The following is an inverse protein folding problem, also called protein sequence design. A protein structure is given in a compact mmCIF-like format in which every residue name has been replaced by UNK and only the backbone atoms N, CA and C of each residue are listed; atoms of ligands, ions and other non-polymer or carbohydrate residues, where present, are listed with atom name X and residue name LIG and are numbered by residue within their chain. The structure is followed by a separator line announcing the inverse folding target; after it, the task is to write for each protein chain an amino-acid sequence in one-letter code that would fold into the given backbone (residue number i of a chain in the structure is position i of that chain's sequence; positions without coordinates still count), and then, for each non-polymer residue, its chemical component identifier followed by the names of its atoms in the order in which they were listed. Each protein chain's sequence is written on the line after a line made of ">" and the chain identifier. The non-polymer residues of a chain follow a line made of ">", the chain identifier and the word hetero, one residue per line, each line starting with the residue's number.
data_IF_915549056679
#
_entry.id   IF_915549056679
#
_cell.length_a   1.000
_cell.length_b   1.000
_cell.length_c   1.000
_cell.angle_alpha   90.00
_cell.angle_beta   90.00
_cell.angle_gamma   90.00
#
_symmetry.space_group_name_H-M   'P 1'
#
loop_
_entity.id
_entity.type
_entity.pdbx_description
1 polymer ?
#
# COMPACT_ATOMS: atom_id res chain seq x y z
N UNK A 1 8.42 88.38 -11.54
CA UNK A 1 8.29 87.26 -10.41
C UNK A 1 7.67 86.21 -10.75
N UNK A 2 6.95 86.02 -11.62
CA UNK A 2 6.48 84.59 -11.84
C UNK A 2 6.78 83.57 -12.89
N UNK A 3 8.26 84.26 -13.65
CA UNK A 3 8.84 82.78 -14.11
C UNK A 3 9.84 82.08 -13.65
N UNK A 4 9.94 82.69 -12.33
CA UNK A 4 10.88 81.39 -11.87
C UNK A 4 10.52 80.48 -11.32
N UNK A 5 9.00 80.75 -10.17
CA UNK A 5 8.50 79.48 -10.22
C UNK A 5 8.37 77.88 -10.91
N UNK A 6 8.31 78.74 -12.04
CA UNK A 6 7.95 77.22 -13.03
C UNK A 6 9.02 76.26 -12.91
N UNK A 7 10.16 77.23 -13.44
CA UNK A 7 11.46 76.35 -13.61
C UNK A 7 12.13 75.79 -12.40
N UNK A 8 11.36 75.72 -11.39
CA UNK A 8 12.01 75.24 -10.25
C UNK A 8 10.80 73.92 -9.61
N UNK A 9 9.71 74.05 -10.39
CA UNK A 9 8.63 73.05 -10.15
C UNK A 9 8.97 72.11 -10.96
N UNK A 10 9.28 72.19 -11.98
CA UNK A 10 9.86 71.39 -13.08
C UNK A 10 11.14 70.59 -12.96
N UNK A 11 12.40 71.11 -12.42
CA UNK A 11 13.27 70.69 -11.50
C UNK A 11 13.22 69.66 -10.69
N UNK A 12 12.03 69.74 -9.61
CA UNK A 12 11.87 68.81 -8.66
C UNK A 12 11.21 68.12 -9.14
N UNK A 13 10.30 67.84 -10.22
CA UNK A 13 9.35 66.77 -10.37
C UNK A 13 10.43 65.60 -11.25
N UNK A 14 11.19 66.11 -12.21
CA UNK A 14 12.42 65.56 -12.75
C UNK A 14 13.51 64.84 -11.39
N UNK A 15 13.73 64.83 -10.84
CA UNK A 15 14.70 64.26 -9.26
C UNK A 15 13.29 63.24 -9.11
N UNK A 16 12.54 63.49 -8.96
CA UNK A 16 11.68 62.28 -8.25
C UNK A 16 11.25 61.51 -9.50
N UNK A 17 11.13 61.30 -10.66
CA UNK A 17 11.32 59.99 -11.43
C UNK A 17 12.47 59.46 -11.81
N UNK A 18 13.74 59.82 -11.64
CA UNK A 18 14.92 59.26 -11.69
C UNK A 18 15.07 57.90 -10.18
N UNK A 19 14.64 58.87 -9.66
CA UNK A 19 14.90 57.53 -8.18
C UNK A 19 14.06 56.12 -7.92
N UNK A 20 13.30 55.81 -9.29
CA UNK A 20 12.10 54.86 -9.05
C UNK A 20 12.79 53.72 -10.29
N UNK A 21 13.87 53.73 -10.90
CA UNK A 21 14.54 52.81 -11.37
C UNK A 21 15.72 52.35 -10.58
N UNK A 22 16.20 52.38 -9.37
CA UNK A 22 17.03 51.05 -8.70
C UNK A 22 16.19 50.63 -7.74
N UNK A 23 14.92 49.85 -8.27
CA UNK A 23 14.76 48.94 -7.25
C UNK A 23 15.32 47.66 -7.71
N UNK A 24 16.22 47.18 -7.19
CA UNK A 24 16.32 45.95 -7.40
C UNK A 24 15.71 44.82 -7.11
N UNK A 25 15.43 44.35 -8.38
CA UNK A 25 14.60 42.77 -8.28
C UNK A 25 15.38 41.94 -7.73
N UNK A 26 15.27 41.68 -6.28
CA UNK A 26 15.77 40.75 -5.20
C UNK A 26 15.02 39.70 -6.35
N UNK A 27 15.10 39.15 -7.37
CA UNK A 27 14.45 37.73 -7.09
C UNK A 27 14.78 37.15 -5.34
N UNK A 28 13.48 36.99 -5.37
CA UNK A 28 13.18 36.31 -3.93
C UNK A 28 13.66 34.76 -4.27
N UNK A 29 14.67 33.90 -4.25
CA UNK A 29 14.50 32.34 -4.32
C UNK A 29 13.89 32.20 -3.00
N UNK A 30 12.79 32.06 -2.89
CA UNK A 30 11.89 31.21 -2.01
C UNK A 30 12.51 29.97 -2.26
N UNK A 31 12.95 29.36 -1.41
CA UNK A 31 13.36 28.05 -0.97
C UNK A 31 12.07 27.27 -0.87
N UNK A 32 11.36 27.14 -2.51
CA UNK A 32 10.48 25.87 -2.35
C UNK A 32 10.92 25.02 -1.34
N UNK A 33 10.93 24.89 -0.12
CA UNK A 33 10.47 23.95 1.03
C UNK A 33 10.06 22.53 0.57
N UNK A 34 10.77 22.27 -0.03
CA UNK A 34 10.58 20.57 -0.61
C UNK A 34 9.27 19.87 0.22
N UNK A 35 8.41 19.89 -0.81
CA UNK A 35 6.80 19.16 0.01
C UNK A 35 7.06 17.82 0.50
N UNK A 36 6.84 17.71 1.75
CA UNK A 36 6.96 16.58 2.04
C UNK A 36 5.92 15.42 1.64
N UNK A 37 6.28 14.49 1.11
CA UNK A 37 5.23 13.63 0.28
C UNK A 37 4.62 12.64 1.71
N UNK A 38 3.02 12.59 1.23
CA UNK A 38 2.76 11.75 2.95
C UNK A 38 2.37 10.01 2.02
N UNK A 39 2.52 9.38 2.55
CA UNK A 39 2.61 8.10 1.97
C UNK A 39 1.75 7.21 2.98
N UNK A 40 0.65 6.83 2.68
CA UNK A 40 0.16 5.49 3.29
C UNK A 40 0.16 3.93 3.40
N UNK A 41 0.35 3.62 4.61
CA UNK A 41 0.45 1.95 4.45
C UNK A 41 0.23 1.49 5.64
N UNK A 42 -0.20 0.19 5.37
CA UNK A 42 -0.86 -0.70 6.68
C UNK A 42 0.48 -0.81 7.84
N UNK A 43 -0.02 -0.97 9.18
CA UNK A 43 0.97 -1.33 10.03
C UNK A 43 1.66 -2.36 9.60
N UNK A 44 2.91 -2.74 10.56
CA UNK A 44 3.89 -3.89 10.62
C UNK A 44 4.68 -3.73 9.06
N UNK A 45 5.10 -5.01 8.28
CA UNK A 45 5.94 -5.12 7.57
C UNK A 45 6.04 -4.06 6.26
N UNK A 46 4.78 -3.43 5.79
CA UNK A 46 4.24 -2.42 4.82
C UNK A 46 5.29 -0.92 5.54
N UNK A 47 4.87 -0.55 7.10
CA UNK A 47 5.40 0.85 7.37
C UNK A 47 7.27 0.29 7.77
N UNK A 48 7.72 -0.92 7.96
CA UNK A 48 8.97 -1.03 8.10
C UNK A 48 9.95 -0.91 7.23
N UNK A 49 9.66 -1.27 5.93
CA UNK A 49 9.67 -0.86 4.52
C UNK A 49 9.71 0.29 4.06
N UNK A 50 8.86 0.61 4.37
CA UNK A 50 8.45 2.37 3.96
C UNK A 50 9.32 3.11 4.75
N UNK A 51 10.44 2.33 6.31
CA UNK A 51 10.56 3.45 7.05
C UNK A 51 12.15 3.10 6.50
N UNK A 52 12.73 2.42 5.72
CA UNK A 52 13.73 2.20 5.21
C UNK A 52 13.77 2.73 3.90
N UNK A 53 12.98 2.94 3.06
CA UNK A 53 12.58 3.64 1.93
C UNK A 53 12.76 5.16 2.10
N UNK A 54 11.87 5.54 2.89
CA UNK A 54 12.20 7.34 3.63
C UNK A 54 13.43 7.47 3.81
N UNK A 55 14.10 6.65 4.71
CA UNK A 55 15.50 6.86 4.82
C UNK A 55 16.59 7.23 3.50
N UNK A 56 16.48 6.28 2.50
CA UNK A 56 17.18 6.33 1.26
C UNK A 56 16.68 7.58 0.30
N UNK A 57 14.80 7.69 0.42
CA UNK A 57 14.44 8.92 -0.08
C UNK A 57 14.98 10.29 0.34
N UNK A 58 15.64 10.47 1.83
CA UNK A 58 16.30 11.28 2.43
C UNK A 58 17.29 11.83 1.90
N UNK A 59 18.20 10.82 1.43
CA UNK A 59 19.35 11.22 0.68
C UNK A 59 19.51 12.11 -0.32
N UNK A 60 18.24 11.56 -1.65
CA UNK A 60 17.81 12.47 -2.52
C UNK A 60 17.30 13.63 -2.38
N UNK A 61 16.75 13.77 -1.06
CA UNK A 61 16.37 15.16 -0.83
C UNK A 61 14.75 15.02 -0.99
N UNK A 62 14.18 13.93 -0.46
CA UNK A 62 12.84 13.71 -0.50
C UNK A 62 12.29 13.29 1.04
N UNK A 63 11.33 14.22 1.69
CA UNK A 63 10.94 13.84 2.57
C UNK A 63 9.66 13.30 2.61
N UNK A 64 9.30 12.14 3.36
CA UNK A 64 8.61 11.46 3.56
C UNK A 64 7.89 11.11 4.77
N UNK A 65 6.42 11.85 4.92
CA UNK A 65 5.85 11.68 6.53
C UNK A 65 5.01 10.15 6.20
N UNK A 66 5.30 9.28 6.70
CA UNK A 66 4.40 7.62 6.87
C UNK A 66 2.94 8.10 7.94
N UNK A 67 2.08 7.57 7.15
CA UNK A 67 0.90 7.67 8.15
C UNK A 67 0.49 6.05 7.56
N UNK A 68 0.04 5.76 9.08
CA UNK A 68 -0.19 4.13 9.37
C UNK A 68 -1.66 4.00 9.37
N UNK A 69 -2.12 3.03 8.46
CA UNK A 69 -3.41 2.31 8.93
C UNK A 69 -4.08 1.23 9.21
N UNK A 70 -4.80 0.66 9.73
CA UNK A 70 -5.03 -0.80 10.78
C UNK A 70 -5.68 -1.54 9.92
N UNK A 71 -6.09 -0.98 8.16
CA UNK A 71 -7.44 -1.70 7.79
C UNK A 71 -6.92 -1.42 6.27
N UNK A 72 -7.47 -2.52 5.06
CA UNK A 72 -7.25 -1.81 3.52
C UNK A 72 -8.39 -1.25 3.17
N UNK A 73 -9.24 -0.70 4.13
CA UNK A 73 -10.27 0.45 3.49
C UNK A 73 -9.69 1.93 3.01
N UNK A 74 -9.34 2.10 4.67
CA UNK A 74 -9.07 4.06 4.53
C UNK A 74 -7.72 4.09 3.88
N UNK A 75 -6.80 3.14 3.59
CA UNK A 75 -5.66 4.09 2.37
C UNK A 75 -6.41 4.35 1.35
N UNK A 76 -7.03 4.08 0.58
CA UNK A 76 -7.71 3.84 -0.64
C UNK A 76 -8.56 5.37 -0.24
N UNK A 77 -9.21 5.59 0.88
CA UNK A 77 -10.22 6.64 1.06
C UNK A 77 -9.20 8.11 1.23
N UNK A 78 -8.26 7.61 1.89
CA UNK A 78 -7.66 9.20 1.89
C UNK A 78 -6.67 9.39 1.05
N UNK A 79 -6.24 8.46 0.27
CA UNK A 79 -5.79 8.62 -0.97
C UNK A 79 -6.54 9.98 -1.95
N UNK A 80 -7.90 8.97 -2.12
CA UNK A 80 -9.06 9.23 -3.18
C UNK A 80 -9.72 10.93 -2.78
N UNK A 81 -9.30 11.20 -1.69
CA UNK A 81 -10.05 12.99 -0.52
C UNK A 81 -8.24 13.24 -0.32
N UNK A 82 -7.25 13.11 -0.71
CA UNK A 82 -6.32 13.92 -0.48
C UNK A 82 -5.76 13.85 0.66
N UNK A 83 -6.27 13.61 1.59
CA UNK A 83 -5.36 13.44 2.76
C UNK A 83 -3.57 12.82 3.01
N UNK A 84 -3.77 11.77 2.01
CA UNK A 84 -2.08 11.24 1.67
C UNK A 84 -1.88 11.34 0.14
N UNK A 85 -0.60 11.63 -0.53
CA UNK A 85 -0.23 11.72 -1.56
C UNK A 85 0.18 10.13 -2.23
N UNK A 86 0.45 9.08 -1.47
CA UNK A 86 0.37 7.79 -2.44
C UNK A 86 -0.14 7.10 -1.53
N UNK A 87 -0.45 5.83 -1.92
CA UNK A 87 -0.19 4.46 -0.84
C UNK A 87 0.56 3.24 -1.52
N UNK A 88 1.02 2.50 -0.50
CA UNK A 88 1.49 1.08 -1.40
C UNK A 88 1.46 0.17 0.38
N UNK A 89 0.49 -0.72 0.08
CA UNK A 89 -0.48 -1.38 1.31
C UNK A 89 -0.78 -2.61 0.33
N UNK A 90 -1.25 -2.36 -1.20
CA UNK A 90 -2.61 -3.66 -1.78
C UNK A 90 -1.74 -3.54 -3.05
N UNK A 91 -2.61 -5.14 -3.65
CA UNK A 91 -2.31 -5.48 -4.61
C UNK A 91 -2.99 -5.45 -5.83
N UNK A 92 -2.66 -5.42 -7.11
CA UNK A 92 -3.44 -4.96 -8.31
C UNK A 92 -5.06 -4.92 -8.23
N UNK A 93 -5.04 -6.88 -8.06
CA UNK A 93 -7.04 -6.74 -7.86
C UNK A 93 -7.24 -6.35 -7.13
N UNK A 94 -6.84 -6.32 -5.90
CA UNK A 94 -7.65 -5.25 -4.34
C UNK A 94 -7.85 -3.81 -5.14
N UNK A 95 -6.81 -3.52 -6.06
CA UNK A 95 -6.70 -1.88 -6.33
C UNK A 95 -8.25 -1.87 -7.83
N UNK A 96 -7.95 -2.89 -8.50
CA UNK A 96 -9.18 -2.69 -9.48
C UNK A 96 -10.09 -3.00 -9.13
N UNK A 97 -10.55 -4.18 -7.53
CA UNK A 97 -11.93 -3.88 -7.32
C UNK A 97 -12.43 -2.11 -6.37
N UNK A 98 -12.04 -1.89 -6.00
CA UNK A 98 -12.33 -0.62 -5.29
C UNK A 98 -12.34 0.72 -6.32
N UNK A 99 -11.05 0.65 -7.34
CA UNK A 99 -11.60 1.57 -8.68
C UNK A 99 -13.04 1.36 -9.30
N UNK A 100 -13.56 -0.09 -9.52
CA UNK A 100 -14.92 -0.68 -10.24
C UNK A 100 -16.08 0.14 -9.28
N UNK A 101 -15.75 -0.17 -7.86
CA UNK A 101 -16.98 -0.08 -6.91
C UNK A 101 -17.21 1.02 -6.12
N UNK A 102 -16.19 2.15 -6.39
CA UNK A 102 -16.21 3.62 -5.66
C UNK A 102 -16.06 4.60 -6.80
N UNK A 103 -15.75 4.36 -8.10
CA UNK A 103 -14.97 4.93 -9.27
C UNK A 103 -13.59 5.84 -8.73
N UNK A 104 -13.26 5.11 -7.99
CA UNK A 104 -11.87 6.07 -7.70
C UNK A 104 -10.91 6.69 -9.08
N UNK A 105 -10.52 7.68 -9.03
CA UNK A 105 -9.60 7.85 -9.91
C UNK A 105 -7.87 7.68 -9.55
N UNK A 106 -7.99 6.17 -9.19
CA UNK A 106 -6.50 5.92 -8.75
C UNK A 106 -5.65 5.01 -9.91
N UNK A 107 -4.19 4.90 -9.97
CA UNK A 107 -3.88 4.43 -10.89
C UNK A 107 -2.31 3.84 -10.02
N UNK A 108 -1.99 2.75 -10.28
CA UNK A 108 -0.66 2.08 -9.82
C UNK A 108 0.51 2.97 -10.81
N UNK A 109 1.43 3.11 -10.06
CA UNK A 109 3.12 3.94 -10.68
C UNK A 109 4.38 2.83 -10.47
N UNK A 110 3.93 1.83 -9.66
CA UNK A 110 5.17 1.02 -9.65
C UNK A 110 4.76 -0.35 -8.68
N UNK A 111 5.34 -1.38 -8.70
CA UNK A 111 5.24 -2.73 -8.44
C UNK A 111 6.36 -2.68 -6.82
N UNK A 112 6.10 -3.12 -5.89
CA UNK A 112 6.97 -3.60 -4.66
C UNK A 112 7.15 -4.82 -3.93
N UNK A 113 6.26 -5.34 -3.25
CA UNK A 113 6.58 -6.91 -2.44
C UNK A 113 5.51 -7.66 -2.96
N UNK A 114 5.66 -8.90 -2.48
CA UNK A 114 4.80 -10.22 -2.68
C UNK A 114 4.46 -10.67 -1.18
N UNK A 115 3.32 -10.70 -0.72
CA UNK A 115 2.76 -10.97 0.61
C UNK A 115 2.13 -12.26 0.27
N UNK A 116 2.61 -13.82 0.18
CA UNK A 116 2.52 -14.99 0.27
C UNK A 116 1.60 -15.51 1.34
N UNK A 117 0.18 -15.45 0.85
CA UNK A 117 -0.70 -15.72 1.84
C UNK A 117 -0.69 -17.27 2.53
N UNK A 118 -0.71 -17.22 3.37
CA UNK A 118 -0.58 -18.84 4.45
C UNK A 118 -1.91 -19.07 5.06
N UNK A 119 -2.01 -20.29 5.29
CA UNK A 119 -3.07 -21.18 6.10
C UNK A 119 -2.24 -21.61 7.63
N UNK A 120 -3.00 -20.87 8.54
CA UNK A 120 -2.85 -21.22 9.86
C UNK A 120 -3.74 -21.85 10.55
N UNK A 121 -3.06 -22.73 11.82
CA UNK A 121 -3.99 -23.27 12.79
C UNK A 121 -2.97 -23.29 13.78
N UNK A 122 -3.80 -22.99 15.25
CA UNK A 122 -3.68 -23.76 16.54
C UNK A 122 -3.73 -24.89 17.15
N UNK A 123 -4.29 -25.77 16.04
CA UNK A 123 -4.78 -26.54 16.55
C UNK A 123 -4.45 -27.90 15.58
N UNK A 124 -4.24 -28.03 14.33
CA UNK A 124 -3.67 -29.10 13.65
C UNK A 124 -2.28 -28.92 13.33
N UNK A 125 -1.48 -30.24 13.51
CA UNK A 125 -0.14 -30.65 13.16
C UNK A 125 0.19 -30.42 11.41
N UNK A 126 -1.18 -30.94 10.95
CA UNK A 126 -1.33 -30.78 8.87
C UNK A 126 -2.31 -30.72 8.96
N UNK A 127 -2.77 -30.52 7.53
CA UNK A 127 -4.26 -30.07 7.30
C UNK A 127 -4.95 -31.44 6.80
N UNK A 128 -3.84 -32.33 6.71
CA UNK A 128 -4.86 -33.63 6.46
C UNK A 128 -5.47 -34.22 7.87
N UNK A 129 -5.23 -33.23 8.97
CA UNK A 129 -5.64 -33.95 9.69
C UNK A 129 -7.10 -32.85 10.55
N UNK A 130 -7.32 -31.98 9.15
CA UNK A 130 -8.59 -31.34 9.20
C UNK A 130 -10.04 -32.17 9.60
N UNK A 131 -10.84 -31.79 10.08
CA UNK A 131 -11.75 -32.94 10.49
C UNK A 131 -13.12 -32.31 9.67
N UNK A 132 -13.80 -33.18 9.94
CA UNK A 132 -15.77 -33.06 9.12
C UNK A 132 -16.17 -32.27 9.85
N UNK A 133 -17.07 -30.78 9.23
CA UNK A 133 -17.42 -29.51 9.68
C UNK A 133 -16.25 -28.59 10.55
N UNK A 134 -15.18 -28.48 10.00
CA UNK A 134 -13.98 -27.92 11.06
C UNK A 134 -14.37 -26.04 10.22
N UNK A 135 -14.36 -25.57 11.01
CA UNK A 135 -14.06 -24.05 10.64
C UNK A 135 -13.12 -23.23 10.03
N UNK A 136 -13.62 -22.84 9.19
CA UNK A 136 -12.24 -21.96 8.14
C UNK A 136 -12.37 -20.75 8.61
N UNK A 137 -11.69 -19.71 8.69
CA UNK A 137 -11.75 -18.20 8.80
C UNK A 137 -11.00 -17.86 7.35
N UNK A 138 -11.52 -16.69 6.48
CA UNK A 138 -11.26 -16.29 5.02
C UNK A 138 -11.51 -15.09 5.16
N UNK A 139 -10.20 -13.81 4.40
CA UNK A 139 -10.80 -12.52 4.41
C UNK A 139 -12.24 -12.37 3.49
N UNK A 140 -13.17 -11.43 4.20
CA UNK A 140 -14.58 -10.80 3.85
C UNK A 140 -14.32 -10.08 2.46
N UNK A 141 -13.30 -9.22 1.80
CA UNK A 141 -13.14 -8.68 0.84
C UNK A 141 -13.18 -9.99 -0.55
N UNK A 142 -13.57 -9.42 -1.56
CA UNK A 142 -13.74 -10.29 -2.79
C UNK A 142 -12.77 -11.04 -3.45
N UNK A 143 -11.80 -10.08 -3.40
CA UNK A 143 -10.20 -9.87 -3.68
C UNK A 143 -9.32 -11.62 -3.11
N UNK A 144 -8.92 -11.07 -1.74
CA UNK A 144 -8.41 -11.91 -0.65
C UNK A 144 -9.41 -12.91 -0.48
N UNK A 145 -10.51 -12.93 -0.49
CA UNK A 145 -11.68 -13.94 -0.29
C UNK A 145 -11.67 -14.98 -1.08
N UNK A 146 -11.76 -14.76 -2.68
CA UNK A 146 -11.37 -15.26 -3.76
C UNK A 146 -9.92 -16.24 -3.54
N UNK A 147 -8.83 -15.33 -3.36
CA UNK A 147 -7.30 -15.93 -3.02
C UNK A 147 -7.41 -16.66 -2.11
N UNK A 148 -8.06 -16.99 -1.01
CA UNK A 148 -8.00 -17.61 0.38
C UNK A 148 -9.06 -19.09 -0.55
N UNK A 149 -10.25 -18.93 -1.36
CA UNK A 149 -10.40 -19.88 -1.74
C UNK A 149 -10.02 -21.10 -2.73
N UNK A 150 -9.14 -20.08 -3.71
CA UNK A 150 -7.87 -20.86 -4.45
C UNK A 150 -6.87 -21.32 -3.50
N UNK A 151 -6.77 -21.22 -2.50
CA UNK A 151 -5.85 -21.49 -1.79
C UNK A 151 -6.11 -23.05 -1.25
N UNK A 152 -7.21 -22.99 -0.49
CA UNK A 152 -8.28 -23.97 0.26
C UNK A 152 -8.06 -25.24 -1.20
N UNK A 153 -8.59 -24.88 -2.32
CA UNK A 153 -8.86 -25.82 -3.83
C UNK A 153 -7.56 -26.17 -3.54
N UNK A 154 -6.02 -25.85 -3.96
CA UNK A 154 -4.96 -26.04 -4.06
C UNK A 154 -4.37 -27.09 -3.01
N UNK A 155 -4.83 -27.39 -1.45
CA UNK A 155 -4.82 -28.09 -0.72
C UNK A 155 -5.92 -29.02 -0.99
N UNK A 156 -6.58 -29.18 -1.45
CA UNK A 156 -7.72 -30.24 -2.02
C UNK A 156 -8.66 -30.30 -0.74
N UNK A 157 -8.96 -29.26 0.24
CA UNK A 157 -9.77 -28.88 1.16
C UNK A 157 -11.53 -28.71 0.23
N UNK A 158 -11.26 -27.80 -0.78
CA UNK A 158 -12.90 -27.49 -1.28
C UNK A 158 -12.18 -27.99 -3.00
N UNK A 159 -13.47 -27.88 -3.54
CA UNK A 159 -12.85 -27.86 -5.01
C UNK A 159 -14.34 -26.69 -5.39
N UNK A 160 -13.62 -25.48 -6.84
CA UNK A 160 -14.30 -24.77 -7.21
C UNK A 160 -15.19 -24.73 -8.53
N UNK A 161 -15.73 -24.29 -8.62
CA UNK A 161 -16.43 -23.98 -10.59
C UNK A 161 -15.21 -23.65 -11.06
N UNK A 162 -15.24 -24.39 -12.50
CA UNK A 162 -13.65 -24.18 -13.20
C UNK A 162 -14.14 -23.05 -13.72
N UNK A 163 -12.72 -22.24 -14.34
CA UNK A 163 -12.42 -20.73 -14.63
C UNK A 163 -12.75 -19.54 -14.21
N UNK A 164 -13.49 -19.99 -12.94
CA UNK A 164 -13.89 -18.44 -11.81
C UNK A 164 -12.28 -17.92 -11.24
N UNK A 165 -11.41 -18.54 -11.33
CA UNK A 165 -10.20 -17.70 -10.97
C UNK A 165 -9.70 -16.73 -9.91
N UNK A 166 -9.37 -15.35 -10.10
CA UNK A 166 -9.26 -14.87 -8.49
C UNK A 166 -10.44 -14.07 -8.56
N UNK A 167 -11.79 -14.03 -9.30
CA UNK A 167 -13.27 -13.40 -8.91
C UNK A 167 -13.72 -14.47 -7.72
N UNK A 168 -13.46 -16.10 -7.48
CA UNK A 168 -14.14 -16.82 -6.72
C UNK A 168 -14.57 -16.58 -5.37
N UNK A 169 -15.99 -16.87 -5.40
CA UNK A 169 -16.80 -16.67 -4.20
C UNK A 169 -17.25 -18.08 -3.02
N UNK A 170 -17.68 -18.29 -2.21
CA UNK A 170 -17.91 -19.10 -1.11
C UNK A 170 -18.94 -20.15 -1.65
N UNK A 171 -20.19 -18.86 -2.92
CA UNK A 171 -21.09 -19.87 -3.87
C UNK A 171 -20.51 -20.78 -4.76
N UNK A 172 -19.33 -20.64 -5.46
CA UNK A 172 -18.59 -21.00 -6.35
C UNK A 172 -17.98 -22.26 -5.63
N UNK A 173 -18.35 -22.99 -4.46
CA UNK A 173 -17.44 -24.01 -3.98
C UNK A 173 -18.41 -25.21 -4.82
N UNK A 174 -18.33 -25.92 -5.27
CA UNK A 174 -18.86 -27.56 -6.04
C UNK A 174 -18.70 -28.59 -5.51
N UNK A 175 -17.76 -28.79 -4.70
CA UNK A 175 -17.23 -29.47 -3.69
C UNK A 175 -16.68 -29.41 -2.14
N UNK A 176 -17.50 -29.93 -0.93
CA UNK A 176 -16.62 -29.75 0.00
C UNK A 176 -17.28 -31.06 0.86
N UNK A 177 -15.73 -32.05 0.71
CA UNK A 177 -16.13 -33.57 0.96
C UNK A 177 -15.51 -33.92 2.21
N UNK A 178 -15.66 -32.26 3.19
CA UNK A 178 -15.28 -32.18 4.78
C UNK A 178 -16.23 -31.31 5.29
N UNK A 179 -16.95 -31.17 4.86
CA UNK A 179 -18.44 -29.91 5.11
C UNK A 179 -17.59 -28.84 5.81
N UNK A 180 -16.77 -28.28 5.63
CA UNK A 180 -16.22 -27.16 5.85
C UNK A 180 -17.29 -25.55 5.69
N UNK A 181 -16.88 -24.98 7.26
CA UNK A 181 -17.90 -24.02 7.36
C UNK A 181 -16.87 -23.07 7.45
N UNK A 182 -17.25 -22.08 6.24
CA UNK A 182 -16.72 -21.01 5.56
C UNK A 182 -17.26 -19.64 6.68
N UNK A 183 -16.19 -19.21 7.68
CA UNK A 183 -16.52 -17.90 8.20
C UNK A 183 -15.52 -16.70 7.70
N UNK A 184 -15.73 -15.96 7.02
CA UNK A 184 -15.85 -14.61 5.85
C UNK A 184 -15.70 -13.43 7.03
N UNK A 185 -14.26 -12.90 7.12
CA UNK A 185 -14.04 -12.17 8.35
C UNK A 185 -13.47 -11.09 7.86
N UNK A 186 -13.13 -9.66 8.51
CA UNK A 186 -12.29 -8.76 8.18
C UNK A 186 -11.00 -9.17 8.56
N UNK A 187 -9.99 -8.42 7.37
CA UNK A 187 -8.60 -9.28 7.32
C UNK A 187 -8.15 -8.80 8.53
N UNK A 188 -8.24 -8.00 8.79
CA UNK A 188 -7.33 -7.72 9.84
C UNK A 188 -7.79 -8.00 11.07
N UNK A 189 -8.61 -8.88 11.47
CA UNK A 189 -9.51 -9.62 12.62
C UNK A 189 -9.21 -11.31 12.45
N UNK A 190 -8.47 -11.72 11.43
CA UNK A 190 -8.51 -13.37 11.51
C UNK A 190 -7.65 -13.36 12.32
N UNK A 191 -6.06 -12.89 12.31
CA UNK A 191 -5.70 -14.06 13.41
C UNK A 191 -5.72 -13.60 14.53
N UNK A 192 -6.25 -13.17 15.14
CA UNK A 192 -7.33 -12.93 16.11
C UNK A 192 -8.22 -13.89 17.12
N UNK A 193 -8.87 -14.44 15.59
CA UNK A 193 -9.97 -15.54 15.64
C UNK A 193 -9.47 -16.92 15.68
N UNK A 194 -7.88 -16.78 15.26
CA UNK A 194 -7.14 -17.78 14.97
C UNK A 194 -7.34 -19.31 15.76
N UNK A 195 -7.90 -18.78 16.99
CA UNK A 195 -7.72 -19.98 18.68
C UNK A 195 -9.30 -20.62 18.31
N UNK A 196 -10.27 -19.38 17.83
CA UNK A 196 -11.29 -20.47 17.24
C UNK A 196 -11.57 -20.85 16.15
N UNK A 197 -10.87 -20.79 15.34
CA UNK A 197 -10.87 -21.49 13.76
C UNK A 197 -10.50 -22.92 14.04
N UNK A 198 -10.81 -23.76 13.14
CA UNK A 198 -10.05 -25.52 12.86
C UNK A 198 -8.57 -24.57 12.17
N UNK A 199 -8.68 -23.97 10.82
CA UNK A 199 -7.84 -23.31 10.20
C UNK A 199 -8.11 -21.82 9.88
N UNK A 200 -6.92 -21.24 9.56
CA UNK A 200 -7.44 -19.64 8.38
C UNK A 200 -6.73 -19.53 7.48
N UNK A 201 -7.17 -18.37 6.85
CA UNK A 201 -6.15 -17.89 5.63
C UNK A 201 -5.69 -16.36 6.11
N UNK A 202 -4.55 -16.18 6.56
CA UNK A 202 -4.35 -15.06 6.58
C UNK A 202 -3.05 -14.29 5.90
N UNK A 203 -4.00 -13.19 5.55
CA UNK A 203 -2.52 -12.12 5.12
C UNK A 203 -1.23 -11.27 6.01
N UNK A 204 -0.76 -12.26 5.18
CA UNK A 204 0.98 -12.37 5.65
C UNK A 204 1.15 -10.76 6.22
N UNK A 205 0.81 -9.99 6.08
CA UNK A 205 1.59 -8.51 7.46
C UNK A 205 0.66 -8.58 8.09
N UNK A 206 -0.83 -9.31 8.37
CA UNK A 206 -1.48 -9.21 9.84
C UNK A 206 -1.07 -10.77 10.42
N UNK A 207 -0.54 -11.68 9.68
CA UNK A 207 0.23 -12.80 10.03
C UNK A 207 1.90 -12.31 11.12
N UNK A 208 2.48 -11.44 9.99
CA UNK A 208 3.27 -10.95 10.84
C UNK A 208 3.45 -10.11 12.42
N UNK A 209 2.19 -9.05 11.67
CA UNK A 209 1.93 -8.02 12.68
C UNK A 209 1.04 -8.90 14.19
N UNK A 210 1.10 -10.02 13.55
CA UNK A 210 -0.09 -10.68 15.11
C UNK A 210 1.49 -11.49 15.69
N UNK A 211 2.82 -11.52 15.54
CA UNK A 211 3.65 -12.35 15.71
C UNK A 211 3.78 -13.77 15.35
N UNK A 212 2.77 -13.92 13.99
CA UNK A 212 2.88 -15.50 13.68
C UNK A 212 4.56 -15.44 12.39
N UNK A 213 5.41 -16.30 12.26
CA UNK A 213 6.45 -16.32 11.88
C UNK A 213 6.10 -16.97 10.15
N UNK A 214 5.58 -16.41 9.04
CA UNK A 214 4.59 -17.84 7.82
C UNK A 214 5.62 -18.40 7.42
N UNK A 215 6.23 -18.50 7.17
CA UNK A 215 7.68 -19.56 6.75
C UNK A 215 7.90 -20.72 8.05
N UNK A 216 7.18 -20.57 9.09
CA UNK A 216 7.34 -21.71 10.18
C UNK A 216 6.04 -22.05 10.45
N UNK A 217 5.18 -20.90 10.62
CA UNK A 217 4.14 -21.44 11.23
C UNK A 217 2.67 -21.54 10.67
N UNK A 218 2.79 -21.36 9.25
CA UNK A 218 1.71 -21.60 8.33
C UNK A 218 1.90 -23.24 8.30
N UNK A 219 1.19 -23.84 7.87
CA UNK A 219 0.99 -24.91 7.55
C UNK A 219 0.77 -25.30 5.82
N UNK A 220 0.99 -24.38 5.08
CA UNK A 220 0.34 -24.34 3.82
C UNK A 220 0.69 -22.24 3.36
N UNK A 221 1.49 -22.21 2.30
CA UNK A 221 2.04 -21.18 1.90
C UNK A 221 1.70 -20.93 0.85
N UNK A 222 1.04 -20.17 -0.16
CA UNK A 222 1.11 -19.57 -1.32
C UNK A 222 2.32 -19.87 -2.22
N UNK A 223 2.36 -19.73 -3.16
CA UNK A 223 3.72 -19.51 -4.64
C UNK A 223 4.19 -17.58 -4.20
N UNK A 224 5.33 -18.04 -4.22
CA UNK A 224 6.00 -16.53 -4.82
C UNK A 224 5.36 -16.01 -5.94
N UNK A 225 5.13 -16.91 -7.23
CA UNK A 225 5.02 -16.60 -8.20
C UNK A 225 3.10 -16.24 -8.34
N UNK A 226 2.80 -15.48 -7.86
CA UNK A 226 1.73 -14.83 -7.91
C UNK A 226 1.04 -13.70 -8.18
N UNK A 227 -0.24 -13.24 -9.03
CA UNK A 227 -0.53 -12.28 -9.32
C UNK A 227 -0.96 -11.16 -8.50
N UNK A 228 -0.93 -11.67 -7.28
CA UNK A 228 -1.06 -10.13 -5.65
C UNK A 228 0.05 -9.51 -5.63
N UNK A 229 1.36 -9.22 -6.75
CA UNK A 229 2.29 -8.12 -6.47
C UNK A 229 1.10 -6.55 -5.83
N UNK A 230 2.35 -6.32 -4.61
CA UNK A 230 1.35 -5.12 -3.94
C UNK A 230 2.34 -4.07 -5.07
N UNK A 231 1.48 -2.98 -4.68
CA UNK A 231 1.60 -1.66 -5.75
C UNK A 231 1.82 -0.41 -4.76
N UNK A 232 2.98 0.18 -5.67
CA UNK A 232 2.53 2.20 -5.41
C UNK A 232 1.44 2.56 -5.48
N UNK A 233 0.45 3.10 -5.19
CA UNK A 233 -0.82 3.97 -5.77
C UNK A 233 -0.73 5.86 -5.47
N UNK A 234 -1.40 6.30 -6.81
CA UNK A 234 -1.63 7.70 -6.89
C UNK A 234 -2.70 7.92 -7.40
N UNK A 235 -3.43 9.28 -7.21
CA UNK A 235 -4.60 9.65 -8.00
C UNK A 235 -3.93 9.93 -9.12
N UNK A 236 -4.18 9.71 -10.40
CA UNK A 236 -4.28 9.47 -11.99
C UNK A 236 -3.59 10.99 -12.17
N UNK A 237 -4.22 12.11 -11.73
CA UNK A 237 -3.51 13.29 -11.48
C UNK A 237 -1.88 13.58 -11.31
N UNK A 238 -1.58 13.05 -10.37
CA UNK A 238 -0.91 12.73 -9.24
C UNK A 238 0.85 11.76 -10.09
N UNK A 239 0.29 11.24 -11.39
CA UNK A 239 0.94 10.19 -11.66
C UNK A 239 2.52 10.39 -12.21
N UNK A 240 2.95 11.55 -12.50
CA UNK A 240 3.75 12.28 -13.39
C UNK A 240 4.57 13.19 -12.57
N UNK A 241 4.19 13.63 -10.89
CA UNK A 241 4.53 14.20 -9.67
C UNK A 241 6.38 13.41 -9.83
N UNK A 242 7.28 14.14 -9.78
CA UNK A 242 8.65 13.65 -9.66
C UNK A 242 9.17 13.61 -8.11
N UNK A 243 8.47 13.53 -7.35
CA UNK A 243 8.48 13.44 -5.87
C UNK A 243 7.75 11.89 -5.43
N UNK A 244 6.87 10.89 -6.33
CA UNK A 244 6.30 10.19 -6.56
C UNK A 244 8.00 8.69 -7.71
N UNK A 245 8.31 9.50 -8.47
CA UNK A 245 9.47 8.74 -8.81
C UNK A 245 10.49 8.70 -8.07
N UNK A 246 11.05 9.69 -7.62
CA UNK A 246 11.87 9.42 -6.17
C UNK A 246 11.34 8.82 -5.20
N UNK A 247 10.87 8.58 -4.74
CA UNK A 247 9.58 7.14 -4.05
C UNK A 247 9.92 6.11 -4.54
N UNK A 248 9.67 5.78 -5.58
CA UNK A 248 9.46 4.48 -6.59
C UNK A 248 11.28 4.15 -6.58
N UNK A 249 12.19 5.40 -7.07
CA UNK A 249 13.51 4.64 -6.83
C UNK A 249 13.93 4.46 -5.36
N UNK A 250 13.83 4.98 -4.70
CA UNK A 250 14.09 5.02 -2.97
C UNK A 250 13.53 3.66 -2.99
N UNK A 251 12.09 3.15 -3.49
CA UNK A 251 11.54 2.02 -3.35
C UNK A 251 12.43 0.78 -3.43
N UNK A 252 12.94 0.76 -4.78
CA UNK A 252 13.50 0.11 -5.73
C UNK A 252 14.88 0.13 -5.60
N UNK A 253 15.82 0.70 -4.51
CA UNK A 253 17.20 0.30 -4.14
C UNK A 253 17.71 -1.06 -3.81
N UNK A 254 18.94 -1.30 -3.73
CA UNK A 254 19.39 -2.53 -3.61
C UNK A 254 19.75 -2.59 -1.96
N UNK A 255 19.75 -1.61 -1.15
CA UNK A 255 19.20 -1.50 0.01
C UNK A 255 18.05 -1.99 0.71
N UNK A 256 16.74 -1.43 0.41
CA UNK A 256 15.46 -2.00 0.47
C UNK A 256 15.51 -3.62 0.31
N UNK A 257 15.85 -3.96 -0.91
CA UNK A 257 15.95 -5.45 -1.55
C UNK A 257 16.71 -6.02 -0.16
N UNK A 258 18.03 -5.39 -0.09
CA UNK A 258 18.82 -6.57 1.24
C UNK A 258 17.71 -6.63 2.64
N UNK A 259 17.01 -5.19 2.84
CA UNK A 259 16.39 -4.92 4.06
C UNK A 259 15.51 -6.34 4.41
N UNK A 260 14.46 -6.04 3.34
CA UNK A 260 13.22 -7.21 3.09
C UNK A 260 13.76 -8.86 3.14
N UNK A 261 14.97 -9.16 2.68
CA UNK A 261 15.85 -10.62 2.67
C UNK A 261 16.01 -10.90 3.60
N UNK A 262 16.68 -9.87 4.54
CA UNK A 262 17.51 -10.18 5.79
C UNK A 262 16.60 -10.56 6.80
N UNK A 263 15.56 -9.11 6.99
CA UNK A 263 14.55 -8.71 7.95
C UNK A 263 13.76 -9.71 7.88
N UNK A 264 12.48 -10.31 6.72
CA UNK A 264 11.95 -11.20 6.53
C UNK A 264 11.93 -12.33 6.19
N UNK A 265 12.91 -12.64 5.81
CA UNK A 265 13.71 -14.15 5.81
C UNK A 265 12.40 -15.06 4.40
N UNK A 266 11.81 -14.58 3.67
CA UNK A 266 11.32 -15.04 2.50
C UNK A 266 9.59 -15.10 3.20
N UNK A 267 9.48 -14.28 3.91
CA UNK A 267 8.00 -14.41 4.65
C UNK A 267 7.62 -12.76 3.30
N UNK A 268 8.62 -11.79 3.21
CA UNK A 268 8.23 -11.00 2.32
C UNK A 268 9.16 -11.24 1.26
N UNK A 269 8.60 -10.61 -0.02
CA UNK A 269 9.47 -10.80 -1.58
C UNK A 269 9.57 -9.81 -2.00
N UNK A 270 10.26 -9.06 -2.34
CA UNK A 270 10.93 -7.60 -3.23
C UNK A 270 10.20 -8.60 -4.76
N UNK A 271 9.38 -7.12 -5.73
CA UNK A 271 8.38 -7.66 -7.01
C UNK A 271 8.82 -6.67 -7.83
N UNK A 272 10.50 -6.13 -7.75
CA UNK A 272 10.72 -5.53 -9.14
C UNK A 272 12.25 -5.51 -9.55
#
# INVERSE_FOLDING_TARGET
>A
MKKSVKSLSLLLALIFILGLATGCSQESTAKVEPKTLKVGVTAGPHAEVMDVVKKIAEKDGLKIEVIEFNDYIQPNVALNQGDIDVNSFQHKPYLDNIIKDRSYDLVTVGNTVIFPMGIYTSKLKNIADLQTGATVAIPNDPTNGGRALLLLEKIGVIKLKPGVGIKAAVTDIIENPKKIVIKELDAAQIPRSLADMDIAAINTNYAITAGLVPTKDAIFMEDSNSPYTNIVVVRAKDKENPAVQKLIKAYHSAEVKTFIQEHFKGSVIAAW
#
